data_IF_142179517016
#
_entry.id   IF_142179517016
#
_cell.length_a   1.000
_cell.length_b   1.000
_cell.length_c   1.000
_cell.angle_alpha   90.00
_cell.angle_beta   90.00
_cell.angle_gamma   90.00
#
_symmetry.space_group_name_H-M   'P 1'
#
loop_
_entity.id
_entity.type
_entity.pdbx_description
1 polymer ?
#
# COMPACT_ATOMS: atom_id res chain seq x y z
N UNK A 1 -2.66 -12.45 28.53
CA UNK A 1 -3.58 -14.01 28.34
C UNK A 1 -4.83 -14.27 27.57
N UNK A 2 -5.57 -13.05 28.67
CA UNK A 2 -6.80 -13.05 28.43
C UNK A 2 -7.87 -12.79 27.79
N UNK A 3 -6.93 -11.91 26.91
CA UNK A 3 -7.92 -10.91 26.18
C UNK A 3 -8.08 -11.71 24.55
N UNK A 4 -7.25 -12.48 24.26
CA UNK A 4 -7.81 -12.83 22.81
C UNK A 4 -8.31 -14.57 22.97
N UNK A 5 -8.84 -14.76 23.94
CA UNK A 5 -9.45 -15.98 24.27
C UNK A 5 -10.44 -15.75 24.37
N UNK A 6 -10.99 -14.85 24.49
CA UNK A 6 -12.76 -14.16 24.52
C UNK A 6 -13.09 -13.59 23.19
N UNK A 7 -12.32 -13.35 22.13
CA UNK A 7 -13.01 -12.99 20.95
C UNK A 7 -12.69 -14.37 20.23
N UNK A 8 -12.02 -15.61 20.25
CA UNK A 8 -12.26 -16.43 19.77
C UNK A 8 -14.09 -17.30 19.58
N UNK A 9 -14.09 -17.03 21.42
CA UNK A 9 -15.53 -18.27 21.81
C UNK A 9 -16.52 -16.95 21.48
N UNK A 10 -16.58 -15.38 21.28
CA UNK A 10 -17.26 -14.97 20.60
C UNK A 10 -17.72 -15.64 19.25
N UNK A 11 -16.70 -15.56 18.20
CA UNK A 11 -17.03 -16.39 17.10
C UNK A 11 -17.03 -17.34 17.15
N UNK A 12 -16.99 -18.55 17.68
CA UNK A 12 -17.57 -19.66 17.88
C UNK A 12 -18.90 -19.83 18.61
N UNK A 13 -19.63 -19.01 19.13
CA UNK A 13 -20.62 -19.07 19.67
C UNK A 13 -21.50 -18.33 18.59
N UNK A 14 -21.11 -17.52 17.48
CA UNK A 14 -21.83 -16.88 16.42
C UNK A 14 -21.73 -18.05 14.99
N UNK A 15 -20.59 -18.52 14.87
CA UNK A 15 -20.92 -19.46 13.88
C UNK A 15 -21.64 -21.21 14.43
N UNK A 16 -21.72 -21.60 15.88
CA UNK A 16 -22.68 -22.67 15.92
C UNK A 16 -24.15 -21.82 16.03
N UNK A 17 -24.41 -21.10 16.40
CA UNK A 17 -25.72 -19.97 16.18
C UNK A 17 -26.27 -20.24 14.82
N UNK A 18 -25.51 -20.04 14.00
CA UNK A 18 -25.75 -19.67 12.44
C UNK A 18 -26.32 -21.26 11.56
N UNK A 19 -25.57 -22.16 12.18
CA UNK A 19 -25.97 -23.62 12.39
C UNK A 19 -27.19 -24.04 12.73
N UNK A 20 -27.55 -23.49 13.47
CA UNK A 20 -29.00 -24.29 13.85
C UNK A 20 -30.13 -23.59 14.40
N UNK A 21 -30.24 -22.11 13.07
CA UNK A 21 -31.34 -21.80 12.50
C UNK A 21 -31.93 -22.44 11.42
N UNK A 22 -31.27 -22.71 10.27
CA UNK A 22 -31.08 -23.44 9.48
C UNK A 22 -31.94 -25.10 9.25
N UNK A 23 -32.45 -25.63 10.88
CA UNK A 23 -33.15 -26.98 11.18
C UNK A 23 -34.67 -26.56 11.39
N UNK A 24 -34.94 -24.96 11.26
CA UNK A 24 -36.11 -24.67 12.02
C UNK A 24 -36.98 -24.35 10.37
N UNK A 25 -36.74 -23.95 9.48
CA UNK A 25 -37.31 -23.87 8.13
C UNK A 25 -37.62 -25.01 7.23
N UNK A 26 -38.63 -26.15 8.01
CA UNK A 26 -38.54 -27.06 7.36
C UNK A 26 -40.05 -26.76 7.05
N UNK A 27 -40.39 -26.06 5.76
CA UNK A 27 -42.25 -25.69 5.35
C UNK A 27 -42.02 -25.05 4.44
N UNK A 28 -41.47 -25.10 3.20
CA UNK A 28 -41.96 -24.58 2.04
C UNK A 28 -41.25 -25.31 0.83
N UNK A 29 -41.26 -25.90 -0.20
CA UNK A 29 -41.01 -26.10 -1.30
C UNK A 29 -40.54 -25.58 -2.58
N UNK A 30 -40.05 -24.60 -1.85
CA UNK A 30 -39.34 -23.53 -3.65
C UNK A 30 -37.59 -24.04 -3.59
N UNK A 31 -37.59 -24.95 -4.35
CA UNK A 31 -36.32 -25.17 -4.49
C UNK A 31 -35.67 -24.45 -5.69
N UNK A 32 -35.59 -22.63 -5.79
CA UNK A 32 -35.41 -21.87 -6.57
C UNK A 32 -34.10 -21.23 -5.45
N UNK A 33 -32.71 -21.32 -5.65
CA UNK A 33 -31.18 -20.96 -4.97
C UNK A 33 -31.99 -19.52 -4.58
N UNK A 34 -32.11 -18.48 -5.93
CA UNK A 34 -32.76 -17.18 -5.70
C UNK A 34 -33.49 -17.25 -4.34
N UNK A 35 -34.47 -17.43 -4.22
CA UNK A 35 -35.72 -17.35 -3.36
C UNK A 35 -34.84 -17.90 -1.99
N UNK A 36 -34.43 -18.91 -1.75
CA UNK A 36 -33.42 -19.36 -0.39
C UNK A 36 -32.33 -18.13 0.14
N UNK A 37 -31.89 -17.53 -0.96
CA UNK A 37 -31.20 -16.48 -0.40
C UNK A 37 -31.58 -15.52 -0.31
N UNK A 38 -32.90 -14.68 -0.56
CA UNK A 38 -33.54 -13.33 -0.50
C UNK A 38 -33.83 -14.28 0.96
N UNK A 39 -34.30 -14.81 1.19
CA UNK A 39 -35.25 -15.24 2.11
C UNK A 39 -34.00 -15.13 3.93
N UNK A 40 -33.02 -15.47 3.15
CA UNK A 40 -31.65 -15.96 4.33
C UNK A 40 -30.91 -14.22 4.48
N UNK A 41 -30.90 -13.59 3.26
CA UNK A 41 -30.91 -11.95 3.35
C UNK A 41 -31.98 -11.30 4.20
N UNK A 42 -32.99 -11.24 3.67
CA UNK A 42 -34.31 -10.66 4.82
C UNK A 42 -33.70 -11.08 5.91
N UNK A 43 -33.86 -12.26 6.63
CA UNK A 43 -33.80 -13.03 7.92
C UNK A 43 -32.48 -11.78 8.83
N UNK A 44 -31.15 -11.87 7.97
CA UNK A 44 -30.18 -11.02 8.40
C UNK A 44 -30.59 -9.60 8.54
N UNK A 45 -30.97 -8.79 7.74
CA UNK A 45 -31.37 -7.60 7.40
C UNK A 45 -32.48 -7.28 8.61
N UNK A 46 -33.55 -7.94 9.49
CA UNK A 46 -33.99 -7.51 10.39
C UNK A 46 -33.60 -8.26 11.63
N UNK A 47 -32.31 -8.41 11.54
CA UNK A 47 -31.84 -8.73 12.85
C UNK A 47 -31.09 -7.35 13.79
N UNK A 48 -30.74 -6.93 14.87
CA UNK A 48 -29.82 -6.08 15.46
C UNK A 48 -28.74 -6.41 14.84
N UNK A 49 -27.66 -5.45 14.59
CA UNK A 49 -27.90 -4.30 14.83
C UNK A 49 -28.81 -3.38 13.59
N UNK A 50 -29.18 -4.05 12.10
CA UNK A 50 -29.70 -3.62 11.31
C UNK A 50 -31.24 -3.25 10.90
N UNK A 51 -31.94 -4.25 11.86
CA UNK A 51 -33.86 -4.05 12.62
C UNK A 51 -34.06 -2.88 12.08
N UNK A 52 -33.89 -1.89 12.65
CA UNK A 52 -34.31 -0.08 13.01
C UNK A 52 -34.23 0.20 11.45
N UNK A 53 -33.33 0.12 10.84
CA UNK A 53 -32.98 0.62 9.37
C UNK A 53 -34.05 0.09 8.14
N UNK A 54 -33.76 -1.23 8.72
CA UNK A 54 -34.83 -1.98 7.68
C UNK A 54 -36.62 -2.03 7.84
N UNK A 55 -36.72 -1.68 9.50
CA UNK A 55 -37.99 -1.28 9.42
C UNK A 55 -38.69 -0.06 9.00
N UNK A 56 -37.65 0.98 8.61
CA UNK A 56 -37.97 2.78 8.48
C UNK A 56 -37.53 2.42 7.15
N UNK A 57 -36.93 1.36 6.00
CA UNK A 57 -36.76 1.43 4.76
C UNK A 57 -38.11 0.69 4.45
N UNK A 58 -38.64 -0.41 4.80
CA UNK A 58 -39.46 -1.16 4.71
C UNK A 58 -41.16 -0.38 4.47
N UNK A 59 -41.13 0.17 5.89
CA UNK A 59 -42.34 1.25 5.93
C UNK A 59 -42.14 2.26 5.22
N UNK A 60 -41.41 2.71 4.68
CA UNK A 60 -40.80 4.41 3.54
C UNK A 60 -41.93 5.30 4.63
N UNK A 61 -40.62 5.04 6.19
CA UNK A 61 -40.76 6.34 6.96
C UNK A 61 -39.74 7.28 7.33
N UNK A 62 -39.74 8.29 5.92
CA UNK A 62 -38.92 9.31 5.96
C UNK A 62 -38.54 10.25 4.14
N UNK A 63 -38.44 11.39 4.20
CA UNK A 63 -38.12 11.62 2.87
C UNK A 63 -36.57 11.51 2.68
N UNK A 64 -36.19 11.07 3.42
CA UNK A 64 -34.66 10.41 3.02
C UNK A 64 -34.14 9.31 2.64
N UNK A 65 -34.62 8.40 1.92
CA UNK A 65 -34.57 7.18 1.41
C UNK A 65 -33.08 6.45 1.14
N UNK A 66 -32.63 7.63 0.81
CA UNK A 66 -31.00 7.46 -0.10
C UNK A 66 -30.13 7.34 1.54
N UNK A 67 -30.49 8.45 2.75
CA UNK A 67 -29.43 8.30 3.62
C UNK A 67 -29.92 6.88 4.04
N UNK A 68 -30.83 6.48 4.30
CA UNK A 68 -31.65 5.43 4.90
C UNK A 68 -31.05 3.67 4.24
N UNK A 69 -30.75 4.04 3.36
CA UNK A 69 -29.76 3.00 2.69
C UNK A 69 -28.12 3.31 2.98
N UNK A 70 -27.83 4.31 2.80
CA UNK A 70 -26.58 4.64 3.00
C UNK A 70 -26.28 4.54 5.13
N UNK A 71 -27.15 4.66 5.67
CA UNK A 71 -26.69 4.27 7.11
C UNK A 71 -26.92 2.60 7.33
N UNK A 72 -27.85 2.26 6.32
CA UNK A 72 -27.37 0.71 6.50
C UNK A 72 -26.12 0.45 5.88
N UNK A 73 -25.74 0.28 4.65
CA UNK A 73 -24.66 0.75 3.90
C UNK A 73 -23.23 0.21 4.81
N UNK A 74 -23.20 1.26 5.66
CA UNK A 74 -22.29 1.43 7.03
C UNK A 74 -22.59 0.60 7.73
N UNK A 75 -23.30 0.40 8.31
CA UNK A 75 -23.76 -0.52 9.56
C UNK A 75 -23.33 -2.15 8.99
N UNK A 76 -23.44 -2.38 7.43
CA UNK A 76 -23.40 -3.81 7.05
C UNK A 76 -22.08 -4.03 6.88
N UNK A 77 -21.22 -3.24 6.39
CA UNK A 77 -20.10 -2.94 5.95
C UNK A 77 -19.23 -3.20 7.38
N UNK A 78 -19.35 -2.45 8.26
CA UNK A 78 -18.41 -2.59 10.01
C UNK A 78 -18.84 -3.94 10.57
N UNK A 79 -19.82 -4.85 10.20
CA UNK A 79 -20.26 -5.89 10.60
C UNK A 79 -19.42 -7.12 9.17
N UNK A 80 -18.43 -6.55 8.41
CA UNK A 80 -18.21 -7.78 7.45
C UNK A 80 -18.85 -8.04 6.25
N UNK A 81 -20.21 -7.43 6.12
CA UNK A 81 -21.02 -8.13 5.12
C UNK A 81 -21.21 -7.36 3.63
N UNK A 82 -20.16 -7.02 3.56
CA UNK A 82 -19.85 -6.00 2.25
C UNK A 82 -20.51 -6.09 0.92
N UNK A 83 -20.82 -7.72 0.85
CA UNK A 83 -22.15 -8.16 -0.51
C UNK A 83 -23.18 -7.17 -0.24
N UNK A 84 -24.12 -7.39 0.84
CA UNK A 84 -25.52 -6.64 1.38
C UNK A 84 -24.74 -5.01 1.09
N UNK A 85 -24.34 -4.86 2.02
CA UNK A 85 -23.78 -3.28 1.51
C UNK A 85 -23.28 -1.97 0.85
N UNK A 86 -22.84 -3.58 -0.46
CA UNK A 86 -22.75 -2.82 -1.50
C UNK A 86 -24.22 -2.40 -2.53
N UNK A 87 -25.34 -3.58 -1.90
CA UNK A 87 -26.47 -3.54 -2.90
C UNK A 87 -26.61 -2.25 -1.66
N UNK A 88 -27.29 -2.18 -0.79
CA UNK A 88 -27.51 -0.82 -0.02
C UNK A 88 -26.93 0.21 -1.18
N UNK A 89 -25.61 0.20 -0.78
CA UNK A 89 -24.99 1.91 -1.40
C UNK A 89 -25.37 1.80 -2.90
N UNK A 90 -25.63 0.72 -3.78
CA UNK A 90 -26.48 0.93 -4.87
C UNK A 90 -27.34 1.90 -4.83
N UNK A 91 -28.29 1.13 -4.16
CA UNK A 91 -29.38 1.93 -4.00
C UNK A 91 -29.44 3.18 -3.40
N UNK A 92 -28.88 3.91 -2.25
CA UNK A 92 -28.38 4.86 -2.29
C UNK A 92 -27.88 5.76 -3.07
N UNK A 93 -27.02 5.71 -4.09
CA UNK A 93 -26.35 6.29 -5.32
C UNK A 93 -27.47 6.41 -6.47
N UNK A 94 -27.96 5.46 -6.65
CA UNK A 94 -29.35 5.40 -7.57
C UNK A 94 -30.52 6.09 -7.32
N UNK A 95 -30.87 6.67 -5.87
CA UNK A 95 -31.54 7.17 -5.28
C UNK A 95 -30.85 9.42 -5.29
N UNK A 96 -29.70 8.98 -4.92
CA UNK A 96 -29.23 10.53 -4.62
C UNK A 96 -27.86 10.55 -4.88
N UNK A 97 -26.99 10.23 -6.20
CA UNK A 97 -26.00 10.48 -6.38
C UNK A 97 -24.82 11.52 -5.36
N UNK A 98 -23.98 11.17 -4.35
CA UNK A 98 -23.15 12.12 -3.72
C UNK A 98 -21.63 11.52 -3.86
N UNK A 99 -20.75 12.60 -3.38
CA UNK A 99 -19.24 12.30 -3.21
C UNK A 99 -19.05 10.93 -2.19
N UNK A 100 -19.62 10.84 -1.03
CA UNK A 100 -19.35 9.96 0.43
C UNK A 100 -19.82 9.03 -0.50
N UNK A 101 -21.28 8.90 -0.79
CA UNK A 101 -21.98 7.21 -1.22
C UNK A 101 -20.97 7.29 -2.55
N UNK A 102 -20.76 7.47 -3.36
CA UNK A 102 -19.99 7.05 -4.60
C UNK A 102 -18.78 6.82 -4.28
N UNK A 103 -17.39 7.21 -3.18
CA UNK A 103 -16.38 6.82 -2.54
C UNK A 103 -16.35 5.55 -1.88
N UNK A 104 -17.65 5.25 -1.03
CA UNK A 104 -18.21 4.31 0.01
C UNK A 104 -18.21 3.03 -0.90
N UNK A 105 -19.21 2.95 -1.94
CA UNK A 105 -19.67 2.31 -2.97
C UNK A 105 -18.34 2.07 -3.58
N UNK A 106 -17.63 2.15 -4.01
CA UNK A 106 -16.68 2.06 -5.09
C UNK A 106 -15.48 1.42 -3.91
N UNK A 107 -15.26 1.83 -3.15
CA UNK A 107 -14.39 0.98 -1.52
C UNK A 107 -14.97 -0.17 -1.63
N UNK A 108 -16.38 -0.37 -1.34
CA UNK A 108 -16.69 -1.82 -1.02
C UNK A 108 -16.67 -2.27 -2.37
N UNK A 109 -16.93 -1.94 -3.88
CA UNK A 109 -17.26 -2.81 -4.81
C UNK A 109 -15.44 -3.53 -4.87
N UNK A 110 -14.79 -2.78 -4.21
CA UNK A 110 -13.09 -3.14 -4.69
C UNK A 110 -12.92 -4.75 -3.69
N UNK A 111 -13.81 -4.19 -2.36
CA UNK A 111 -13.39 -5.18 -1.41
C UNK A 111 -13.91 -6.68 -2.16
N UNK A 112 -15.17 -6.55 -2.05
CA UNK A 112 -16.26 -7.60 -2.76
C UNK A 112 -15.35 -8.20 -4.13
N UNK A 113 -14.39 -7.49 -5.13
CA UNK A 113 -13.68 -7.82 -6.06
C UNK A 113 -14.35 -7.76 -7.31
N UNK A 114 -15.60 -6.82 -7.13
CA UNK A 114 -16.23 -6.35 -8.51
C UNK A 114 -15.50 -5.15 -8.58
N UNK A 115 -14.34 -5.40 -9.37
CA UNK A 115 -13.25 -4.50 -9.98
C UNK A 115 -13.98 -3.75 -10.90
N UNK A 116 -14.35 -4.53 -11.62
CA UNK A 116 -15.25 -3.88 -13.47
C UNK A 116 -15.90 -2.54 -13.14
N UNK A 117 -16.67 -3.36 -11.82
CA UNK A 117 -18.02 -2.28 -11.24
C UNK A 117 -17.64 -1.18 -10.66
N UNK A 118 -16.41 -1.30 -9.87
CA UNK A 118 -16.10 -0.17 -8.98
C UNK A 118 -15.21 0.84 -10.11
N UNK A 119 -14.49 0.24 -11.64
CA UNK A 119 -14.18 1.40 -12.11
C UNK A 119 -14.68 1.94 -13.02
N UNK A 120 -16.14 1.29 -13.36
CA UNK A 120 -17.07 2.08 -14.13
C UNK A 120 -17.87 3.39 -12.97
N UNK A 121 -18.03 2.98 -11.78
CA UNK A 121 -18.47 3.57 -10.57
C UNK A 121 -17.71 4.99 -10.80
N UNK A 122 -16.36 5.09 -10.23
CA UNK A 122 -15.54 6.26 -10.55
C UNK A 122 -15.04 7.01 -11.37
N UNK A 123 -15.29 6.30 -12.63
CA UNK A 123 -15.49 7.02 -13.74
C UNK A 123 -16.65 8.18 -13.92
N UNK A 124 -18.04 7.28 -13.31
CA UNK A 124 -19.09 8.12 -13.33
C UNK A 124 -18.99 8.97 -12.04
N UNK A 125 -18.47 9.09 -11.09
CA UNK A 125 -18.39 9.74 -9.98
C UNK A 125 -17.09 10.91 -10.34
N UNK A 126 -16.04 10.77 -10.90
CA UNK A 126 -14.97 11.72 -11.36
C UNK A 126 -15.32 12.72 -12.39
N UNK A 127 -16.31 11.96 -13.50
CA UNK A 127 -17.38 13.05 -14.50
C UNK A 127 -18.12 13.58 -13.37
N UNK A 128 -19.07 13.39 -12.66
CA UNK A 128 -20.11 14.62 -11.75
C UNK A 128 -19.54 15.32 -11.17
N UNK A 129 -18.46 14.63 -9.86
CA UNK A 129 -17.96 15.17 -9.17
C UNK A 129 -16.03 15.86 -9.50
N UNK A 130 -15.68 16.52 -10.12
CA UNK A 130 -14.51 17.18 -10.96
C UNK A 130 -13.58 17.17 -10.19
N UNK A 131 -13.78 18.69 -9.05
CA UNK A 131 -12.91 18.65 -8.26
C UNK A 131 -12.86 17.63 -6.96
N UNK A 132 -12.74 16.75 -6.96
CA UNK A 132 -12.75 15.49 -5.94
C UNK A 132 -11.65 14.76 -6.28
N UNK A 133 -10.76 15.03 -5.97
CA UNK A 133 -9.48 14.04 -6.33
C UNK A 133 -9.33 12.74 -5.89
N UNK A 134 -9.85 12.52 -4.90
CA UNK A 134 -9.98 10.74 -4.72
C UNK A 134 -10.77 9.83 -5.77
N UNK A 135 -11.28 10.33 -6.48
CA UNK A 135 -12.08 9.47 -7.73
C UNK A 135 -10.93 9.04 -8.46
N UNK A 136 -10.11 10.33 -8.98
CA UNK A 136 -9.39 9.48 -9.69
C UNK A 136 -7.85 8.57 -9.52
N UNK A 137 -7.53 9.35 -8.12
CA UNK A 137 -6.60 8.25 -7.28
C UNK A 137 -6.81 7.48 -6.83
N UNK A 138 -8.34 6.78 -6.60
CA UNK A 138 -8.75 5.19 -6.58
C UNK A 138 -8.85 4.64 -8.22
N UNK A 139 -9.32 5.38 -8.74
CA UNK A 139 -9.19 4.62 -10.11
C UNK A 139 -7.84 4.13 -10.68
N UNK A 140 -6.69 5.28 -10.74
CA UNK A 140 -5.06 5.50 -10.82
C UNK A 140 -4.61 3.56 -9.85
N UNK A 141 -5.36 3.66 -9.03
CA UNK A 141 -4.72 2.70 -7.93
C UNK A 141 -5.67 0.99 -8.48
N UNK A 142 -6.88 1.57 -8.89
CA UNK A 142 -7.26 -0.19 -9.55
C UNK A 142 -6.79 -0.49 -10.92
N UNK A 143 -6.90 0.61 -11.89
CA UNK A 143 -6.24 0.43 -13.27
C UNK A 143 -4.97 -0.33 -12.83
N UNK A 144 -4.20 0.26 -11.87
CA UNK A 144 -2.94 -0.57 -11.49
C UNK A 144 -2.78 -1.81 -11.05
N UNK A 145 -3.75 -2.13 -9.90
CA UNK A 145 -4.00 -3.05 -9.55
C UNK A 145 -4.37 -4.32 -10.81
N UNK A 146 -5.00 -4.01 -11.39
CA UNK A 146 -5.81 -4.49 -12.83
C UNK A 146 -4.12 -4.80 -14.14
N UNK A 147 -3.37 -4.22 -13.81
CA UNK A 147 -2.04 -4.35 -14.77
C UNK A 147 -2.56 -3.56 -15.81
N UNK A 148 -3.60 -2.06 -15.92
CA UNK A 148 -4.05 -1.59 -16.65
C UNK A 148 -3.06 -0.28 -16.48
N UNK A 149 -1.73 -0.18 -16.71
CA UNK A 149 -0.83 1.26 -16.42
C UNK A 149 -0.77 2.26 -17.46
N UNK A 150 -1.45 2.31 -18.26
CA UNK A 150 -1.85 3.26 -19.54
C UNK A 150 -2.99 4.15 -19.35
N UNK A 151 -3.78 3.39 -18.86
CA UNK A 151 -5.16 3.62 -17.90
C UNK A 151 -4.75 4.58 -16.97
N UNK A 152 -4.09 4.11 -16.18
CA UNK A 152 -4.00 4.89 -15.09
C UNK A 152 -3.29 6.07 -15.25
N UNK A 153 -2.22 5.81 -15.90
CA UNK A 153 -1.86 7.41 -16.29
C UNK A 153 -2.44 8.27 -16.99
N UNK A 154 -3.32 7.65 -17.99
CA UNK A 154 -4.42 8.15 -18.48
C UNK A 154 -5.24 9.24 -18.02
N UNK A 155 -5.62 8.62 -16.88
CA UNK A 155 -6.56 9.52 -15.93
C UNK A 155 -5.83 11.27 -15.57
N UNK A 156 -4.55 11.00 -15.52
CA UNK A 156 -3.76 12.08 -14.55
C UNK A 156 -3.79 13.38 -15.80
N UNK A 157 -3.17 12.34 -17.35
CA UNK A 157 -3.07 13.08 -18.38
C UNK A 157 -4.82 13.91 -18.65
N UNK A 158 -5.59 13.36 -18.35
CA UNK A 158 -6.77 14.24 -18.28
C UNK A 158 -6.67 15.21 -17.75
N UNK A 159 -6.41 15.03 -16.08
CA UNK A 159 -6.62 15.96 -15.47
C UNK A 159 -5.63 17.31 -15.65
N UNK A 160 -4.31 16.89 -15.90
CA UNK A 160 -3.35 18.03 -16.33
C UNK A 160 -3.75 18.52 -17.82
N UNK A 161 -4.67 17.86 -18.59
CA UNK A 161 -5.13 18.58 -19.92
C UNK A 161 -6.15 19.98 -19.21
N UNK A 162 -7.11 19.55 -18.50
CA UNK A 162 -8.00 20.64 -17.93
C UNK A 162 -7.41 21.80 -17.20
N UNK A 163 -6.52 21.09 -16.19
CA UNK A 163 -5.60 21.99 -15.21
C UNK A 163 -3.97 21.27 -15.47
N UNK A 164 -3.15 22.02 -16.26
CA UNK A 164 -1.75 21.75 -16.11
C UNK A 164 -0.84 22.65 -15.22
N UNK A 165 -1.69 22.95 -13.69
CA UNK A 165 -0.95 23.82 -12.84
C UNK A 165 -1.37 22.47 -11.67
N UNK A 166 -1.68 21.90 -11.99
CA UNK A 166 -2.37 20.59 -10.76
C UNK A 166 -1.32 19.72 -10.61
N UNK A 167 -0.01 20.31 -9.31
CA UNK A 167 0.80 19.90 -9.08
C UNK A 167 0.66 18.40 -8.21
N UNK A 168 -0.71 18.06 -7.53
CA UNK A 168 -0.86 16.55 -7.14
C UNK A 168 -0.87 15.71 -8.00
N UNK A 169 -1.72 16.48 -9.13
CA UNK A 169 -1.75 15.40 -10.76
C UNK A 169 -0.36 14.65 -11.18
N UNK A 170 0.65 15.93 -11.12
CA UNK A 170 2.15 15.76 -12.02
C UNK A 170 2.58 14.63 -10.76
N UNK A 171 2.62 14.61 -9.54
CA UNK A 171 3.04 13.74 -8.46
C UNK A 171 2.75 12.29 -8.71
N UNK A 172 1.21 12.21 -8.39
CA UNK A 172 0.56 11.09 -8.29
C UNK A 172 1.01 10.29 -10.04
N UNK A 173 1.10 10.99 -11.06
CA UNK A 173 1.46 10.58 -12.50
C UNK A 173 2.86 9.99 -12.31
N UNK A 174 3.39 10.74 -11.44
CA UNK A 174 5.53 10.35 -11.61
C UNK A 174 5.29 8.90 -10.67
N UNK A 175 4.97 9.15 -9.58
CA UNK A 175 4.74 7.77 -8.95
C UNK A 175 4.07 6.45 -9.44
N UNK A 176 2.90 6.85 -10.54
CA UNK A 176 2.52 5.65 -11.72
C UNK A 176 3.69 4.97 -12.03
N UNK A 177 4.20 6.09 -13.22
CA UNK A 177 5.40 6.15 -13.80
C UNK A 177 6.66 5.30 -13.00
N UNK A 178 6.95 6.05 -12.10
CA UNK A 178 8.34 5.21 -11.64
C UNK A 178 7.72 3.60 -11.50
N UNK A 179 6.55 3.40 -10.85
CA UNK A 179 6.25 1.89 -10.56
C UNK A 179 6.45 1.01 -11.54
N UNK A 180 5.81 1.63 -12.91
CA UNK A 180 6.06 1.16 -14.47
C UNK A 180 7.36 1.11 -14.74
N UNK A 181 8.23 1.51 -14.11
CA UNK A 181 9.76 1.54 -14.60
C UNK A 181 10.02 2.50 -15.43
N UNK A 182 9.24 3.82 -16.04
CA UNK A 182 9.19 4.49 -16.48
C UNK A 182 10.18 5.93 -15.51
N UNK A 183 11.22 5.76 -15.28
CA UNK A 183 12.09 6.61 -14.42
C UNK A 183 12.03 8.03 -15.27
N UNK A 184 11.81 7.81 -16.39
CA UNK A 184 12.79 9.12 -17.25
C UNK A 184 10.95 10.07 -17.30
N UNK A 185 10.32 9.93 -17.67
CA UNK A 185 8.43 10.48 -16.90
C UNK A 185 8.31 10.80 -16.15
N UNK A 186 8.79 9.72 -14.91
CA UNK A 186 8.82 10.00 -13.24
C UNK A 186 9.24 11.41 -12.87
N UNK A 187 10.46 10.97 -13.53
CA UNK A 187 11.37 12.79 -13.36
C UNK A 187 10.70 13.47 -13.73
N UNK A 188 10.38 13.96 -14.93
CA UNK A 188 9.70 14.88 -15.95
C UNK A 188 8.38 15.20 -14.54
N UNK A 189 7.38 14.24 -14.46
CA UNK A 189 6.26 14.48 -14.16
C UNK A 189 6.67 15.37 -12.56
N UNK A 190 7.74 14.55 -11.69
CA UNK A 190 8.26 15.52 -10.52
C UNK A 190 8.35 16.91 -10.74
N UNK A 191 9.62 16.81 -11.83
CA UNK A 191 9.99 18.37 -12.24
C UNK A 191 8.90 19.46 -12.12
N UNK A 192 7.63 18.91 -12.99
CA UNK A 192 6.80 19.50 -12.86
C UNK A 192 5.95 20.22 -11.84
N UNK A 193 5.71 19.10 -10.83
CA UNK A 193 5.36 19.13 -9.56
C UNK A 193 6.16 19.96 -8.84
N UNK A 194 7.36 19.90 -8.30
CA UNK A 194 8.40 20.94 -8.03
C UNK A 194 8.77 22.27 -8.46
N UNK A 195 8.51 22.70 -9.69
CA UNK A 195 8.42 23.91 -10.40
C UNK A 195 7.22 24.75 -9.96
N UNK A 196 5.80 24.15 -9.67
CA UNK A 196 4.53 24.70 -9.25
C UNK A 196 4.61 24.91 -7.85
N UNK A 197 4.70 23.53 -7.08
CA UNK A 197 4.78 23.69 -5.83
C UNK A 197 6.16 23.03 -4.94
N UNK A 198 7.31 23.93 -4.70
CA UNK A 198 8.41 23.69 -3.91
C UNK A 198 8.18 22.62 -2.71
N UNK A 199 7.74 21.92 -2.06
CA UNK A 199 7.25 21.13 -1.65
C UNK A 199 8.61 20.16 -0.88
N UNK A 200 9.27 19.54 0.50
CA UNK A 200 10.22 19.01 0.19
C UNK A 200 10.09 17.03 -0.09
N UNK A 201 8.39 16.89 0.12
CA UNK A 201 8.65 15.06 -0.63
C UNK A 201 8.60 15.25 -1.60
N UNK A 202 8.18 15.95 -2.49
CA UNK A 202 8.07 15.67 -4.31
C UNK A 202 9.81 16.26 -4.32
N UNK A 203 10.28 17.47 -3.97
CA UNK A 203 11.73 17.31 -4.11
C UNK A 203 13.28 16.27 -3.41
N UNK A 204 12.41 15.20 -2.52
CA UNK A 204 13.35 14.11 -1.87
C UNK A 204 13.07 12.86 -3.04
N UNK A 205 11.64 12.97 -3.18
CA UNK A 205 11.52 11.93 -4.50
C UNK A 205 12.55 12.11 -5.53
N UNK A 206 12.34 13.44 -6.31
CA UNK A 206 12.85 13.44 -7.57
C UNK A 206 14.77 13.53 -7.40
N UNK A 207 15.03 13.65 -5.71
CA UNK A 207 16.08 13.52 -5.88
C UNK A 207 17.02 11.98 -5.68
N UNK A 208 15.72 11.28 -4.77
CA UNK A 208 15.86 10.01 -4.98
C UNK A 208 16.14 9.13 -6.60
N UNK A 209 15.11 9.42 -7.55
CA UNK A 209 15.46 9.20 -8.71
C UNK A 209 16.44 9.82 -9.51
N UNK A 210 17.28 10.73 -9.21
CA UNK A 210 18.33 11.52 -9.81
C UNK A 210 19.33 10.66 -8.64
N UNK A 211 19.53 10.39 -7.82
CA UNK A 211 20.23 9.52 -7.06
C UNK A 211 20.35 7.64 -8.23
N UNK A 212 19.49 7.45 -8.15
CA UNK A 212 19.77 6.32 -8.58
C UNK A 212 20.23 6.30 -10.31
N UNK A 213 19.80 7.36 -11.06
CA UNK A 213 20.41 7.48 -12.15
C UNK A 213 21.81 8.08 -12.07
N UNK A 214 22.24 8.23 -10.90
CA UNK A 214 23.79 8.62 -11.00
C UNK A 214 24.03 10.40 -11.65
N UNK A 215 22.58 10.86 -11.11
CA UNK A 215 22.82 12.60 -11.95
C UNK A 215 23.01 13.47 -10.76
N UNK A 216 24.23 14.21 -10.37
CA UNK A 216 24.61 14.82 -9.47
C UNK A 216 23.29 15.84 -8.71
N UNK A 217 22.34 16.00 -9.82
CA UNK A 217 21.13 17.45 -9.17
C UNK A 217 21.07 16.49 -7.49
N UNK A 218 20.72 15.22 -7.73
CA UNK A 218 20.06 14.64 -6.04
C UNK A 218 20.60 15.29 -5.26
N UNK A 219 22.47 15.60 -5.06
CA UNK A 219 22.93 16.61 -4.35
C UNK A 219 22.56 17.70 -3.92
N UNK A 220 22.24 18.02 -5.17
CA UNK A 220 21.90 19.75 -4.52
C UNK A 220 20.68 20.07 -4.33
N UNK A 221 19.40 18.99 -4.54
CA UNK A 221 18.24 18.88 -4.25
C UNK A 221 18.27 18.53 -2.56
N UNK A 222 18.76 17.50 -2.38
CA UNK A 222 19.08 17.28 -0.49
C UNK A 222 19.78 18.18 0.66
N UNK A 223 20.21 18.91 -0.82
CA UNK A 223 21.52 20.23 0.39
C UNK A 223 20.39 21.00 0.43
N UNK A 224 19.35 21.38 -0.50
CA UNK A 224 18.15 22.51 -0.64
C UNK A 224 17.58 22.20 0.60
N UNK A 225 16.85 21.25 0.69
CA UNK A 225 16.29 20.40 1.79
C UNK A 225 16.44 20.60 3.24
N UNK A 226 17.75 20.40 3.65
CA UNK A 226 18.33 20.66 4.25
C UNK A 226 19.19 21.88 4.90
N UNK A 227 18.76 22.77 4.43
CA UNK A 227 19.30 24.19 4.17
C UNK A 227 18.04 24.89 5.01
N UNK A 228 16.85 24.37 4.68
CA UNK A 228 15.49 24.41 5.16
C UNK A 228 14.96 23.76 6.42
N UNK A 229 15.94 22.75 6.96
CA UNK A 229 15.18 21.70 8.01
C UNK A 229 16.09 22.55 9.12
N UNK A 230 15.00 22.92 9.71
CA UNK A 230 15.68 24.38 11.40
C UNK A 230 15.93 22.80 12.83
N UNK A 231 14.39 21.58 12.26
CA UNK A 231 14.93 20.79 13.53
C UNK A 231 16.36 19.64 13.51
N UNK A 232 16.69 19.79 11.95
CA UNK A 232 18.03 18.69 12.29
C UNK A 232 17.73 17.23 12.21
N UNK A 233 15.96 16.96 12.05
CA UNK A 233 15.36 15.93 12.15
C UNK A 233 15.66 15.05 10.89
N UNK A 234 15.43 15.17 9.89
CA UNK A 234 15.29 14.87 8.36
C UNK A 234 16.68 13.86 8.14
N UNK A 235 16.08 12.21 8.10
CA UNK A 235 16.84 11.46 7.25
C UNK A 235 16.94 11.17 6.06
N UNK A 236 15.79 11.36 5.50
CA UNK A 236 16.41 10.89 3.81
C UNK A 236 17.43 11.72 3.05
N UNK A 237 17.03 13.01 3.36
CA UNK A 237 18.23 13.74 2.47
C UNK A 237 19.83 13.01 2.28
N UNK A 238 19.99 12.54 3.91
CA UNK A 238 21.56 12.23 3.75
C UNK A 238 20.92 10.42 3.29
N UNK A 239 20.02 9.72 3.52
CA UNK A 239 19.85 8.26 2.85
C UNK A 239 20.20 8.08 1.02
N UNK A 240 19.22 9.23 0.77
CA UNK A 240 19.25 9.82 -0.86
C UNK A 240 20.60 10.08 -1.43
N UNK A 241 21.54 10.90 -0.74
CA UNK A 241 23.20 11.45 -0.39
C UNK A 241 23.51 9.98 -0.81
N UNK A 242 23.48 8.91 0.29
CA UNK A 242 24.30 8.14 1.06
C UNK A 242 24.08 6.91 -0.53
N UNK A 243 23.06 6.90 -0.91
CA UNK A 243 22.29 6.18 -2.45
C UNK A 243 23.29 6.91 -3.74
N UNK A 244 23.28 8.05 -4.09
CA UNK A 244 23.62 8.63 -4.80
C UNK A 244 25.36 8.51 -4.86
N UNK A 245 26.02 8.30 -3.95
CA UNK A 245 27.72 8.30 -3.37
C UNK A 245 27.54 6.47 -3.75
N UNK A 246 26.93 5.56 -3.42
CA UNK A 246 27.08 4.15 -3.62
C UNK A 246 27.05 3.84 -4.92
N UNK A 247 26.09 4.42 -5.73
CA UNK A 247 25.68 4.29 -7.02
C UNK A 247 26.84 5.04 -7.79
N UNK A 248 27.22 5.69 -7.46
CA UNK A 248 28.45 6.65 -8.52
C UNK A 248 29.96 6.11 -7.46
N UNK A 249 30.37 4.62 -7.04
CA UNK A 249 31.29 4.19 -6.94
C UNK A 249 32.03 4.92 -5.19
N UNK A 250 31.55 5.97 -4.91
CA UNK A 250 32.30 6.35 -3.58
C UNK A 250 32.04 6.31 -2.51
N UNK A 251 32.22 4.68 -2.61
CA UNK A 251 31.52 4.11 -1.17
C UNK A 251 32.12 4.75 0.33
N UNK A 252 33.22 5.06 0.31
CA UNK A 252 33.68 6.42 1.71
C UNK A 252 32.66 7.19 2.11
N UNK A 253 32.78 7.62 0.71
CA UNK A 253 30.99 9.04 1.24
C UNK A 253 29.78 8.16 1.43
N UNK A 254 29.41 7.59 0.86
CA UNK A 254 28.22 6.91 1.00
C UNK A 254 27.83 5.98 2.53
N UNK A 255 28.83 6.11 3.29
CA UNK A 255 28.95 5.53 4.66
C UNK A 255 29.36 6.40 5.61
N UNK A 256 29.92 7.60 4.99
CA UNK A 256 29.50 8.70 6.14
C UNK A 256 28.02 9.20 6.20
N UNK A 257 27.12 9.32 4.50
CA UNK A 257 26.20 9.64 4.83
C UNK A 257 24.74 8.45 5.78
N UNK A 258 25.10 7.50 5.66
CA UNK A 258 24.52 6.33 6.03
C UNK A 258 24.87 6.01 7.98
N UNK A 259 26.10 6.56 8.18
CA UNK A 259 26.59 6.83 9.63
C UNK A 259 25.71 7.82 10.03
N UNK A 260 25.33 9.42 9.22
CA UNK A 260 24.45 10.49 9.38
C UNK A 260 23.30 9.95 9.70
N UNK A 261 22.55 9.53 8.73
CA UNK A 261 20.90 8.20 9.02
C UNK A 261 21.10 7.71 10.27
N UNK A 262 21.48 6.97 10.98
CA UNK A 262 22.06 5.75 11.83
C UNK A 262 22.47 6.97 13.15
N UNK A 263 23.17 7.91 13.36
CA UNK A 263 22.89 8.52 14.60
C UNK A 263 21.57 9.75 15.11
N UNK A 264 21.29 9.80 13.87
CA UNK A 264 19.87 10.44 13.56
C UNK A 264 18.57 9.51 14.44
N UNK A 265 18.49 7.81 13.62
CA UNK A 265 17.84 7.13 14.38
C UNK A 265 18.06 5.87 14.15
N UNK A 266 18.67 5.29 15.29
CA UNK A 266 19.46 3.87 15.12
C UNK A 266 18.74 2.73 14.94
N UNK A 267 17.14 2.79 14.63
CA UNK A 267 15.83 1.93 14.14
C UNK A 267 16.19 2.12 12.44
N UNK A 268 16.67 3.28 12.37
CA UNK A 268 17.04 3.10 10.15
C UNK A 268 17.23 2.32 9.87
N UNK A 269 16.62 0.61 9.56
CA UNK A 269 17.10 -0.60 9.04
C UNK A 269 17.95 -0.20 7.96
N UNK A 270 17.43 -0.05 6.96
CA UNK A 270 17.69 0.48 5.33
C UNK A 270 18.96 1.16 6.03
N UNK A 271 19.32 1.78 6.15
CA UNK A 271 20.90 2.84 6.37
C UNK A 271 21.93 1.85 7.10
N UNK A 272 21.80 0.94 7.93
CA UNK A 272 22.70 -0.37 8.00
C UNK A 272 22.59 -0.80 7.05
N UNK A 273 22.04 -1.18 6.09
CA UNK A 273 21.88 -2.60 4.76
C UNK A 273 23.01 -1.89 3.99
N UNK A 274 22.55 -0.35 3.57
CA UNK A 274 23.28 0.44 2.68
C UNK A 274 24.71 0.42 2.89
N UNK A 275 25.17 1.21 4.15
CA UNK A 275 26.02 0.87 4.63
C UNK A 275 27.05 -0.44 4.71
N UNK A 276 26.37 -1.32 5.17
CA UNK A 276 27.15 -2.84 5.20
C UNK A 276 27.55 -3.18 3.47
N UNK A 277 26.23 -2.61 2.36
CA UNK A 277 26.78 -2.83 1.48
C UNK A 277 27.79 -2.07 0.33
N UNK A 278 28.28 -1.02 0.89
CA UNK A 278 29.28 0.05 0.47
C UNK A 278 30.41 -0.28 1.50
N UNK A 279 30.19 -0.49 2.36
CA UNK A 279 31.43 -1.60 3.03
C UNK A 279 32.24 -2.55 2.43
N UNK A 280 31.04 -3.61 2.32
CA UNK A 280 30.87 -4.96 1.75
C UNK A 280 31.70 -4.58 0.20
N UNK A 281 31.16 -3.55 -0.74
CA UNK A 281 32.15 -2.98 -2.02
C UNK A 281 33.36 -2.74 -1.51
N UNK A 282 33.76 -2.19 -0.58
CA UNK A 282 35.02 -1.60 -0.15
C UNK A 282 35.79 -3.27 0.05
N UNK A 283 35.57 -4.24 0.31
CA UNK A 283 36.43 -5.28 0.79
C UNK A 283 36.15 -5.48 2.01
N UNK A 284 35.31 -4.69 2.69
CA UNK A 284 35.82 -4.53 4.41
C UNK A 284 34.71 -5.36 5.17
N UNK A 285 35.07 -6.33 5.12
CA UNK A 285 33.51 -7.78 5.05
C UNK A 285 33.40 -7.58 6.49
N UNK A 286 34.53 -7.66 7.59
CA UNK A 286 34.04 -7.66 9.02
C UNK A 286 33.01 -6.23 9.61
N UNK A 287 33.33 -5.26 8.89
CA UNK A 287 32.64 -3.77 9.43
C UNK A 287 31.19 -4.40 8.59
N UNK A 288 31.44 -4.60 6.95
CA UNK A 288 30.22 -4.72 6.64
C UNK A 288 29.23 -6.19 7.68
N UNK A 289 29.44 -7.30 7.77
CA UNK A 289 29.06 -7.92 8.96
C UNK A 289 28.59 -7.32 9.63
N UNK A 290 29.10 -6.43 10.75
CA UNK A 290 28.87 -5.58 12.13
C UNK A 290 27.15 -5.25 11.64
N UNK A 291 27.60 -3.95 10.37
CA UNK A 291 26.23 -3.44 9.53
C UNK A 291 25.02 -4.20 9.68
N UNK A 292 25.07 -5.34 8.80
CA UNK A 292 24.24 -6.63 8.18
C UNK A 292 23.59 -6.79 10.21
N UNK A 293 24.54 -7.28 10.89
CA UNK A 293 23.58 -7.66 12.00
C UNK A 293 23.20 -7.08 12.82
N UNK A 294 23.33 -5.50 12.72
CA UNK A 294 22.69 -4.36 13.21
C UNK A 294 21.47 -4.68 12.56
N UNK A 295 21.28 -4.75 10.92
CA UNK A 295 20.19 -4.90 10.56
C UNK A 295 19.17 -5.44 10.90
N UNK A 296 19.54 -6.81 11.40
CA UNK A 296 18.40 -7.96 11.67
C UNK A 296 18.38 -8.30 13.01
N UNK A 297 19.13 -7.22 13.84
CA UNK A 297 19.34 -6.81 15.26
C UNK A 297 17.70 -6.25 15.79
N UNK A 298 17.88 -4.93 14.23
CA UNK A 298 16.60 -3.43 14.54
C UNK A 298 15.93 -4.07 14.03
N UNK A 299 15.26 -5.21 13.25
CA UNK A 299 14.30 -6.15 12.39
C UNK A 299 14.76 -7.28 11.94
N UNK A 300 14.77 -8.37 12.66
CA UNK A 300 14.54 -9.95 12.42
C UNK A 300 13.81 -10.51 11.59
N UNK A 301 13.25 -9.79 11.01
CA UNK A 301 12.57 -10.18 9.61
C UNK A 301 12.92 -9.72 8.05
N UNK A 302 14.12 -8.95 8.39
CA UNK A 302 14.51 -8.20 7.17
C UNK A 302 15.25 -9.23 6.38
N UNK A 303 14.80 -9.94 5.00
CA UNK A 303 15.42 -11.01 4.55
C UNK A 303 17.08 -11.33 4.28
N UNK A 304 17.03 -9.70 3.54
CA UNK A 304 18.28 -8.87 3.14
C UNK A 304 19.43 -9.09 3.97
N UNK A 305 18.90 -8.43 5.20
CA UNK A 305 20.23 -8.82 6.25
C UNK A 305 21.00 -10.21 6.20
N UNK A 306 20.32 -11.19 6.58
CA UNK A 306 20.62 -11.98 6.04
C UNK A 306 21.38 -12.63 4.89
N UNK A 307 20.74 -12.61 3.81
CA UNK A 307 21.44 -13.01 2.58
C UNK A 307 22.70 -12.51 2.87
N UNK A 308 23.09 -11.16 2.94
CA UNK A 308 24.28 -10.16 3.33
C UNK A 308 25.37 -10.66 4.31
N UNK A 309 24.74 -10.82 5.16
CA UNK A 309 25.78 -11.71 6.18
C UNK A 309 26.69 -12.73 5.58
N UNK A 310 25.24 -14.05 4.58
CA UNK A 310 25.91 -15.72 4.14
C UNK A 310 26.76 -14.51 3.14
N UNK A 311 26.75 -13.69 2.28
CA UNK A 311 27.92 -12.74 1.64
C UNK A 311 28.86 -12.64 1.90
N UNK A 312 29.18 -11.99 3.29
CA UNK A 312 30.11 -11.83 4.21
C UNK A 312 30.79 -13.50 4.70
N UNK A 313 30.02 -14.40 4.91
CA UNK A 313 30.34 -16.00 5.18
C UNK A 313 31.24 -16.41 3.74
N UNK A 314 30.55 -16.10 2.37
CA UNK A 314 31.02 -16.78 1.36
C UNK A 314 32.18 -16.40 1.25
N UNK A 315 32.55 -14.76 0.99
CA UNK A 315 33.59 -14.01 0.65
C UNK A 315 34.98 -14.31 1.81
N UNK A 316 34.63 -14.79 3.25
CA UNK A 316 35.82 -15.07 3.97
C UNK A 316 35.90 -16.58 4.15
N UNK A 317 35.36 -17.21 2.32
CA UNK A 317 35.34 -18.68 2.47
C UNK A 317 34.75 -19.12 3.15
N UNK A 318 33.82 -19.41 4.21
CA UNK A 318 33.20 -20.39 5.14
C UNK A 318 31.61 -20.60 4.44
N UNK A 319 31.61 -21.58 3.50
CA UNK A 319 30.28 -21.76 2.99
C UNK A 319 29.71 -22.51 4.16
N UNK A 320 29.53 -22.78 4.76
CA UNK A 320 29.08 -23.59 5.76
C UNK A 320 27.82 -22.23 6.47
N UNK A 321 28.63 -21.93 6.97
CA UNK A 321 28.14 -20.58 7.12
C UNK A 321 26.61 -19.81 6.82
N UNK A 322 27.39 -19.56 5.27
CA UNK A 322 26.84 -19.29 3.80
C UNK A 322 26.03 -19.66 3.86
N UNK A 323 25.64 -20.93 3.64
CA UNK A 323 24.40 -21.63 3.20
C UNK A 323 23.75 -21.48 4.73
N UNK A 324 23.93 -21.47 5.76
CA UNK A 324 22.90 -21.20 7.06
C UNK A 324 21.90 -20.27 6.31
N UNK A 325 22.94 -18.96 6.55
CA UNK A 325 22.58 -17.50 6.70
C UNK A 325 21.78 -17.18 5.45
N UNK A 326 21.99 -18.10 4.03
CA UNK A 326 20.89 -17.74 3.09
C UNK A 326 19.82 -18.71 3.03
N UNK A 327 19.82 -19.86 3.63
CA UNK A 327 18.52 -20.50 4.34
C UNK A 327 17.61 -19.99 4.98
N UNK A 328 18.19 -18.83 6.01
CA UNK A 328 17.51 -18.23 6.73
C UNK A 328 16.85 -17.25 6.26
N UNK A 329 17.37 -16.49 5.32
CA UNK A 329 16.71 -15.15 4.16
C UNK A 329 15.60 -16.11 3.36
N UNK A 330 15.81 -17.08 3.10
CA UNK A 330 14.51 -18.30 2.20
C UNK A 330 13.38 -18.52 3.30
N UNK A 331 14.24 -18.75 4.71
CA UNK A 331 12.92 -19.02 5.09
C UNK A 331 12.39 -17.54 5.60
N UNK A 332 12.26 -16.47 5.76
CA UNK A 332 11.69 -15.08 5.62
C UNK A 332 11.23 -14.88 4.25
N UNK A 333 11.79 -15.35 3.21
CA UNK A 333 11.23 -14.95 1.94
C UNK A 333 11.05 -16.09 0.93
N UNK A 334 10.24 -16.39 0.92
CA UNK A 334 10.57 -17.82 0.00
C UNK A 334 10.98 -17.24 -1.59
N UNK A 335 10.64 -16.11 -2.20
CA UNK A 335 10.52 -16.38 -3.07
C UNK A 335 12.07 -15.18 -3.49
N UNK A 336 13.39 -15.41 -2.53
CA UNK A 336 14.04 -14.46 -2.36
C UNK A 336 15.14 -15.64 -3.64
N UNK A 337 15.05 -15.23 -4.86
CA UNK A 337 15.87 -16.01 -5.22
C UNK A 337 17.24 -16.01 -5.38
N UNK A 338 17.92 -15.07 -5.32
CA UNK A 338 19.43 -14.58 -5.13
C UNK A 338 19.98 -15.54 -3.66
N UNK A 339 19.35 -15.73 -3.18
CA UNK A 339 19.35 -16.95 -1.46
C UNK A 339 19.44 -18.01 -2.44
N UNK A 340 18.59 -18.64 -3.54
CA UNK A 340 18.20 -19.74 -3.82
C UNK A 340 19.79 -20.36 -4.57
N UNK A 341 19.88 -19.07 -5.29
CA UNK A 341 20.86 -19.58 -6.35
C UNK A 341 22.02 -19.66 -5.49
N UNK A 342 22.91 -18.79 -4.94
CA UNK A 342 23.38 -18.79 -3.73
C UNK A 342 23.91 -19.92 -3.12
N UNK A 343 22.94 -20.85 -2.36
CA UNK A 343 22.88 -22.57 -2.19
C UNK A 343 23.18 -23.30 -2.78
N UNK A 344 22.68 -23.39 -4.42
CA UNK A 344 23.18 -24.36 -5.49
C UNK A 344 24.48 -23.83 -5.98
N UNK A 345 24.88 -22.84 -5.83
CA UNK A 345 26.16 -22.35 -6.44
C UNK A 345 27.27 -23.38 -5.25
N UNK A 346 27.10 -23.43 -3.95
CA UNK A 346 28.25 -23.57 -2.75
C UNK A 346 27.77 -24.98 -2.40
N UNK A 347 26.72 -25.22 -2.75
CA UNK A 347 26.76 -27.23 -3.25
C UNK A 347 27.17 -27.74 -3.86
#
# INVERSE_FOLDING_TARGET
>A
MTQSMNQSLRNLVTMLWIGCVIAAIQGCNNNNPNDKKAQETSVVLHRPPFGPLTDSIDQHQGTDMAGLYFRRAELLSRNDLHELAADDYQKSWDLRPDELTGLRYASTLTIVGHVGKAIQLLQDCHKRFPSNSSFPEMLGELYQQSGKMKEAVGIYDNILQADSLNFEAWYEKALLLEKNGDTTGAIQSLKKACAITPVNTYSLELAHLYAEKKDPAALSLCDAVLRKDSTHELLDPFFIKGIYFSNTLQYKKAVIQFDSCINRDWKFTDAYLEKGIALFKQKQYEQALQSFRMTIKVSDTYPDGYFWIGRCFEANGDKTQAILFYQQALGLDKDFTEAADAIKRLQ
#
